data_IF_663666978076
#
_entry.id   IF_663666978076
#
_cell.length_a   1.000
_cell.length_b   1.000
_cell.length_c   1.000
_cell.angle_alpha   90.00
_cell.angle_beta   90.00
_cell.angle_gamma   90.00
#
_symmetry.space_group_name_H-M   'P 1'
#
loop_
_entity.id
_entity.type
_entity.pdbx_description
1 polymer ?
#
# COMPACT_ATOMS: atom_id res chain seq x y z
N UNK A 1 -47.90 5.94 6.34
CA UNK A 1 -47.11 4.15 6.49
C UNK A 1 -46.07 4.19 5.20
N UNK A 2 -44.50 4.60 4.89
CA UNK A 2 -43.54 5.25 5.79
C UNK A 2 -42.60 4.68 5.11
N UNK A 3 -41.43 5.44 4.92
CA UNK A 3 -40.21 5.62 4.79
C UNK A 3 -38.99 6.67 4.45
N UNK A 4 -39.66 7.66 5.13
CA UNK A 4 -39.06 8.86 4.68
C UNK A 4 -38.90 9.64 6.10
N UNK A 5 -38.20 8.64 6.80
CA UNK A 5 -37.45 8.70 8.56
C UNK A 5 -36.56 8.19 9.46
N UNK A 6 -35.04 7.72 8.58
CA UNK A 6 -33.53 7.77 9.39
C UNK A 6 -32.55 8.65 8.92
N UNK A 7 -32.26 9.51 8.34
CA UNK A 7 -31.23 10.43 8.02
C UNK A 7 -31.99 11.52 8.83
N UNK A 8 -31.10 11.54 10.46
CA UNK A 8 -31.53 12.71 11.09
C UNK A 8 -30.87 12.46 12.48
N UNK A 9 -29.96 12.45 12.51
CA UNK A 9 -29.08 13.18 13.86
C UNK A 9 -27.66 13.10 14.06
N UNK A 10 -26.83 14.17 13.29
CA UNK A 10 -25.99 14.54 13.61
C UNK A 10 -25.19 13.70 14.11
N UNK A 11 -23.60 12.95 13.44
CA UNK A 11 -22.46 12.46 14.40
C UNK A 11 -21.75 13.89 14.84
N UNK A 12 -21.98 13.90 16.47
CA UNK A 12 -20.95 15.12 16.95
C UNK A 12 -19.49 14.68 17.48
N UNK A 13 -18.64 14.86 16.53
CA UNK A 13 -17.55 14.92 16.86
C UNK A 13 -16.84 13.49 16.30
N UNK A 14 -16.56 13.40 14.55
CA UNK A 14 -16.06 12.15 14.28
C UNK A 14 -14.29 12.33 14.07
N UNK A 15 -13.97 13.06 15.21
CA UNK A 15 -12.53 12.83 15.38
C UNK A 15 -12.25 12.85 16.25
N UNK A 16 -11.52 11.34 17.16
CA UNK A 16 -11.02 12.00 18.33
C UNK A 16 -9.39 12.83 17.87
N UNK A 17 -8.88 13.25 19.00
CA UNK A 17 -7.83 14.19 18.57
C UNK A 17 -6.55 12.99 18.68
N UNK A 18 -6.10 12.91 17.82
CA UNK A 18 -4.78 12.39 17.22
C UNK A 18 -3.80 13.15 18.02
N UNK A 19 -2.94 13.07 18.15
CA UNK A 19 -1.59 13.71 18.99
C UNK A 19 -1.23 14.67 18.06
N UNK A 20 -2.23 15.37 17.18
CA UNK A 20 -1.82 16.83 16.40
C UNK A 20 -0.52 16.99 16.36
N UNK A 21 -0.42 17.79 17.91
CA UNK A 21 1.14 18.16 18.05
C UNK A 21 2.29 17.41 17.21
N UNK A 22 2.28 16.42 17.07
CA UNK A 22 3.80 15.41 17.23
C UNK A 22 3.58 14.96 15.22
N UNK A 23 2.49 15.33 14.61
CA UNK A 23 2.09 14.91 13.39
C UNK A 23 3.84 14.54 12.19
N UNK A 24 4.22 16.25 12.47
CA UNK A 24 5.37 16.15 11.50
C UNK A 24 6.92 15.31 12.15
N UNK A 25 7.16 14.98 13.87
CA UNK A 25 7.64 14.08 14.40
C UNK A 25 7.58 12.38 13.69
N UNK A 26 6.10 12.35 13.44
CA UNK A 26 5.61 10.51 12.93
C UNK A 26 5.59 10.66 11.51
N UNK A 27 5.72 11.81 10.82
CA UNK A 27 5.92 11.19 9.55
C UNK A 27 7.17 11.43 9.08
N UNK A 28 8.59 11.91 10.02
CA UNK A 28 9.68 12.15 10.24
C UNK A 28 10.26 10.72 11.17
N UNK A 29 9.24 9.58 11.89
CA UNK A 29 9.46 8.57 12.78
C UNK A 29 10.03 7.84 11.87
N UNK A 30 10.83 6.83 12.36
CA UNK A 30 11.83 5.50 11.64
C UNK A 30 10.67 4.49 11.13
N UNK A 31 9.30 4.30 11.81
CA UNK A 31 8.38 3.63 11.55
C UNK A 31 7.99 3.97 10.36
N UNK A 32 8.77 3.62 9.04
CA UNK A 32 8.50 3.62 7.42
C UNK A 32 8.17 2.00 7.30
N UNK A 33 6.54 2.04 6.42
CA UNK A 33 6.28 0.90 6.05
C UNK A 33 6.46 0.31 4.81
N UNK A 34 7.58 -0.49 5.34
CA UNK A 34 8.18 -1.79 4.22
C UNK A 34 8.03 -1.77 2.67
N UNK A 35 7.88 -0.13 2.01
CA UNK A 35 8.65 -0.12 0.81
C UNK A 35 9.23 0.38 0.30
N UNK A 36 9.97 1.25 0.98
CA UNK A 36 11.43 2.27 1.01
C UNK A 36 12.15 2.11 2.04
N UNK A 37 13.38 1.76 2.23
CA UNK A 37 14.33 1.65 3.10
C UNK A 37 14.27 3.00 3.20
N UNK A 38 13.92 3.92 3.38
CA UNK A 38 13.54 5.23 4.20
C UNK A 38 14.35 5.98 5.16
N UNK A 39 15.30 5.04 6.13
CA UNK A 39 15.80 5.33 6.82
C UNK A 39 17.09 5.74 6.77
N UNK A 40 17.98 5.06 5.90
CA UNK A 40 19.23 5.65 4.92
C UNK A 40 19.58 6.96 4.67
N UNK A 41 17.97 7.38 4.12
CA UNK A 41 17.97 8.24 3.09
C UNK A 41 17.58 9.81 4.25
N UNK A 42 16.45 9.64 5.25
CA UNK A 42 16.29 9.98 6.33
C UNK A 42 17.60 10.14 7.30
N UNK A 43 18.00 9.39 7.81
CA UNK A 43 19.27 9.65 8.77
C UNK A 43 20.78 10.70 7.91
N UNK A 44 20.48 10.36 6.08
CA UNK A 44 21.70 11.09 5.46
C UNK A 44 20.94 12.61 5.69
N UNK A 45 19.78 12.84 5.33
CA UNK A 45 19.39 14.13 5.28
C UNK A 45 19.68 14.77 6.78
N UNK A 46 19.51 14.09 7.73
CA UNK A 46 19.46 14.72 9.26
C UNK A 46 21.29 15.11 9.52
N UNK A 47 22.31 14.26 8.68
CA UNK A 47 23.36 14.37 8.69
C UNK A 47 23.83 15.90 8.01
N UNK A 48 23.35 15.58 6.54
CA UNK A 48 23.26 16.72 5.73
C UNK A 48 22.85 18.01 5.97
N UNK A 49 21.88 17.93 6.81
CA UNK A 49 20.80 18.66 7.64
C UNK A 49 21.80 19.74 8.80
N UNK A 50 22.85 18.95 9.90
CA UNK A 50 23.47 19.54 10.83
C UNK A 50 24.37 20.19 10.08
N UNK A 51 24.78 19.68 9.25
CA UNK A 51 26.41 20.48 8.16
C UNK A 51 26.11 21.51 7.79
N UNK A 52 25.28 21.36 6.61
CA UNK A 52 24.28 22.62 6.38
C UNK A 52 23.91 24.19 7.39
N UNK A 53 23.55 23.46 8.24
CA UNK A 53 22.75 24.48 9.57
C UNK A 53 24.18 25.35 10.17
N UNK A 54 25.37 24.56 10.15
CA UNK A 54 26.89 24.64 10.58
C UNK A 54 27.45 25.82 9.85
N UNK A 55 26.82 25.93 8.58
CA UNK A 55 27.51 27.01 7.57
C UNK A 55 26.97 28.20 7.46
N UNK A 56 25.55 27.94 7.65
CA UNK A 56 25.11 29.51 7.55
C UNK A 56 25.48 30.36 8.49
N UNK A 57 24.91 31.55 8.11
CA UNK A 57 25.15 33.07 8.20
C UNK A 57 23.72 33.01 9.78
N UNK A 58 24.15 33.85 10.19
CA UNK A 58 22.82 34.32 11.63
C UNK A 58 21.30 34.11 10.90
N UNK A 59 21.36 35.48 9.90
CA UNK A 59 20.28 36.16 9.21
C UNK A 59 20.07 34.25 7.93
N UNK A 60 20.48 33.98 7.44
CA UNK A 60 20.24 32.41 6.76
C UNK A 60 19.03 31.51 7.93
N UNK A 61 20.31 31.03 8.78
CA UNK A 61 19.63 30.42 9.70
C UNK A 61 18.16 30.74 10.59
N UNK A 62 18.30 32.08 10.60
CA UNK A 62 17.13 32.66 11.21
C UNK A 62 15.59 32.45 10.06
N UNK A 63 16.10 32.86 8.86
CA UNK A 63 15.07 32.87 7.47
C UNK A 63 14.97 31.12 7.68
N UNK A 64 15.90 30.45 7.43
CA UNK A 64 15.65 29.15 7.52
C UNK A 64 14.19 28.50 8.20
N UNK A 65 14.89 28.47 9.69
CA UNK A 65 13.82 28.30 10.63
C UNK A 65 12.55 29.04 10.96
N UNK A 66 11.93 29.86 10.44
CA UNK A 66 10.66 30.38 10.27
C UNK A 66 10.38 29.55 8.94
N UNK A 67 11.06 29.58 7.73
CA UNK A 67 10.38 28.26 6.63
C UNK A 67 10.19 27.13 7.15
N UNK A 68 11.03 26.34 7.89
CA UNK A 68 10.81 25.33 8.35
C UNK A 68 9.74 25.37 9.70
N UNK A 69 9.61 26.17 10.38
CA UNK A 69 8.05 26.21 11.57
C UNK A 69 7.00 26.57 10.63
N UNK A 70 6.87 26.90 9.59
CA UNK A 70 6.03 27.44 8.43
C UNK A 70 5.31 25.76 8.03
N UNK A 71 6.93 25.08 7.35
CA UNK A 71 6.42 23.90 6.94
C UNK A 71 5.58 22.61 7.96
N UNK A 72 6.08 22.98 8.91
CA UNK A 72 5.39 21.77 10.25
C UNK A 72 4.42 22.21 10.24
N UNK A 73 3.61 23.43 10.17
CA UNK A 73 2.31 24.40 10.34
C UNK A 73 1.38 23.70 9.27
N UNK A 74 1.81 23.78 8.25
CA UNK A 74 1.28 23.45 6.42
C UNK A 74 1.06 21.90 6.77
N UNK A 75 2.16 21.10 7.19
CA UNK A 75 1.66 19.76 7.32
C UNK A 75 0.57 18.96 8.23
N UNK A 76 0.50 19.85 9.24
CA UNK A 76 -0.18 19.77 10.15
C UNK A 76 -1.91 20.38 9.39
N UNK A 77 -1.82 21.43 8.93
CA UNK A 77 -2.77 21.97 8.41
C UNK A 77 -3.36 20.99 7.12
N UNK A 78 -2.57 20.64 6.34
CA UNK A 78 -2.56 19.98 5.00
C UNK A 78 -3.35 18.20 5.60
N UNK A 79 -2.73 18.31 6.72
CA UNK A 79 -3.34 16.85 7.27
C UNK A 79 -4.91 17.09 7.74
N UNK A 80 -4.97 18.13 8.65
CA UNK A 80 -6.60 18.18 9.09
C UNK A 80 -7.69 18.71 7.79
N UNK A 81 -7.16 19.60 6.77
CA UNK A 81 -7.56 19.65 5.22
C UNK A 81 -7.99 18.28 4.69
N UNK A 82 -7.43 17.37 4.92
CA UNK A 82 -6.88 15.72 4.43
C UNK A 82 -8.24 15.05 5.11
N UNK A 83 -8.32 15.26 6.36
CA UNK A 83 -9.32 14.41 6.97
C UNK A 83 -10.57 14.67 7.17
N UNK A 84 -10.77 16.38 7.14
CA UNK A 84 -11.64 17.45 7.30
C UNK A 84 -12.97 17.36 6.15
N UNK A 85 -11.98 16.92 4.72
CA UNK A 85 -12.78 17.27 3.69
C UNK A 85 -14.40 16.78 3.62
N UNK A 86 -15.32 17.38 3.13
CA UNK A 86 -16.33 17.17 2.79
C UNK A 86 -16.77 15.35 2.49
N UNK A 87 -15.97 15.38 1.45
CA UNK A 87 -16.43 14.08 0.72
C UNK A 87 -15.94 12.90 1.88
N UNK A 88 -14.81 12.66 3.22
CA UNK A 88 -14.61 12.29 3.84
C UNK A 88 -15.64 12.22 4.66
N UNK A 89 -16.57 13.19 4.95
CA UNK A 89 -17.30 13.19 5.91
C UNK A 89 -18.96 12.44 5.22
N UNK A 90 -18.59 11.97 4.22
CA UNK A 90 -20.20 11.20 3.78
C UNK A 90 -19.54 10.02 3.93
N UNK A 91 -20.57 9.22 4.71
CA UNK A 91 -20.49 7.79 4.86
C UNK A 91 -20.59 6.57 3.34
N UNK A 92 -20.98 7.27 2.29
CA UNK A 92 -20.94 6.69 0.95
C UNK A 92 -19.22 6.65 0.73
N UNK A 93 -18.57 7.37 1.60
CA UNK A 93 -16.71 7.38 1.15
C UNK A 93 -16.50 6.48 1.44
N UNK A 94 -16.56 5.42 2.52
CA UNK A 94 -16.52 4.32 3.64
C UNK A 94 -17.23 3.19 2.90
N UNK A 95 -18.20 3.47 2.49
CA UNK A 95 -19.33 2.23 2.05
C UNK A 95 -18.54 1.40 0.75
N UNK A 96 -18.58 0.24 1.02
CA UNK A 96 -18.28 -0.80 -0.74
C UNK A 96 -19.47 -0.97 -0.82
N UNK A 97 -20.61 -0.70 -0.82
CA UNK A 97 -21.96 -1.04 -1.73
C UNK A 97 -22.09 -0.35 -2.82
N UNK A 98 -21.47 0.65 -2.58
CA UNK A 98 -21.61 1.90 -3.88
C UNK A 98 -21.70 1.41 -5.07
N UNK A 99 -22.72 2.03 -6.09
CA UNK A 99 -22.57 2.26 -7.53
C UNK A 99 -21.08 2.56 -7.73
N UNK A 100 -20.79 1.86 -9.13
CA UNK A 100 -19.76 2.02 -9.91
C UNK A 100 -19.20 3.69 -10.00
N UNK A 101 -20.29 4.50 -10.67
CA UNK A 101 -20.48 5.85 -11.01
C UNK A 101 -20.32 6.54 -9.88
N UNK A 102 -20.68 6.59 -8.52
CA UNK A 102 -20.94 6.61 -6.56
C UNK A 102 -18.92 7.13 -6.62
N UNK A 103 -18.71 5.45 -6.77
CA UNK A 103 -17.17 5.26 -6.60
C UNK A 103 -16.92 6.48 -7.38
N UNK A 104 -16.82 6.45 -8.92
CA UNK A 104 -15.98 7.16 -9.63
C UNK A 104 -16.19 8.71 -9.13
N UNK A 105 -17.01 9.20 -8.60
CA UNK A 105 -17.02 10.51 -8.30
C UNK A 105 -16.37 10.93 -6.73
N UNK A 106 -16.58 9.80 -5.81
CA UNK A 106 -15.81 9.89 -5.14
C UNK A 106 -14.31 9.96 -5.05
N UNK A 107 -13.69 9.15 -5.51
CA UNK A 107 -12.56 9.25 -6.17
C UNK A 107 -11.90 10.35 -6.99
N UNK A 108 -12.76 11.09 -7.63
CA UNK A 108 -12.15 12.01 -8.98
C UNK A 108 -11.98 13.32 -7.80
N UNK A 109 -13.20 13.45 -6.57
CA UNK A 109 -13.01 14.41 -5.60
C UNK A 109 -12.39 14.32 -4.51
N UNK A 110 -11.83 13.15 -4.33
CA UNK A 110 -11.21 13.33 -3.19
C UNK A 110 -9.19 13.39 -4.12
N UNK A 111 -8.90 13.01 -5.05
CA UNK A 111 -7.73 13.14 -5.93
C UNK A 111 -7.44 14.13 -6.21
N UNK A 112 -8.61 14.90 -6.69
CA UNK A 112 -8.65 16.84 -7.21
C UNK A 112 -8.22 17.43 -5.74
N UNK A 113 -8.51 17.25 -4.65
CA UNK A 113 -8.71 17.65 -2.96
C UNK A 113 -7.62 17.76 -2.30
N UNK A 114 -6.85 16.38 -2.48
CA UNK A 114 -5.70 15.97 -2.27
C UNK A 114 -4.41 16.24 -3.30
N UNK A 115 -4.45 16.67 -4.19
CA UNK A 115 -4.00 17.61 -5.23
C UNK A 115 -3.90 18.90 -4.84
N UNK A 116 -5.21 19.68 -4.42
CA UNK A 116 -4.64 21.42 -4.44
C UNK A 116 -4.74 21.42 -2.84
N UNK A 117 -4.31 20.15 -1.65
CA UNK A 117 -3.78 20.59 -0.92
C UNK A 117 -1.64 20.60 -0.78
N UNK A 118 -1.30 19.87 -1.49
CA UNK A 118 0.06 19.25 -1.86
C UNK A 118 0.64 20.42 -2.83
N UNK A 119 -0.29 20.93 -4.00
CA UNK A 119 0.09 21.93 -4.25
C UNK A 119 0.19 23.56 -3.83
N UNK A 120 -0.81 23.44 -2.92
CA UNK A 120 -0.52 25.40 -2.07
C UNK A 120 0.53 25.09 -1.24
N UNK A 121 0.64 23.69 -0.80
CA UNK A 121 1.98 23.64 -0.08
C UNK A 121 3.42 23.89 -1.23
N UNK A 122 3.67 23.62 -2.15
CA UNK A 122 4.82 23.59 -3.21
C UNK A 122 4.76 25.22 -3.52
N UNK A 123 3.82 25.63 -4.58
CA UNK A 123 3.69 27.05 -4.22
C UNK A 123 4.08 27.78 -2.60
N UNK A 124 3.91 27.39 -1.81
CA UNK A 124 4.17 28.36 -1.10
C UNK A 124 6.08 28.29 -0.38
N UNK A 125 6.15 27.02 -0.72
CA UNK A 125 8.15 26.69 -0.40
C UNK A 125 8.73 27.22 -2.18
N UNK A 126 8.25 27.50 -2.85
CA UNK A 126 8.91 28.07 -4.11
C UNK A 126 9.31 29.51 -3.76
N UNK A 127 10.81 29.16 -3.98
CA UNK A 127 11.70 30.52 -3.58
C UNK A 127 12.18 30.30 -2.45
N UNK A 128 11.72 29.82 -1.50
CA UNK A 128 12.36 29.59 -0.34
C UNK A 128 13.61 28.63 0.08
N UNK A 129 14.19 29.04 1.62
CA UNK A 129 15.73 28.30 1.40
C UNK A 129 15.28 26.65 1.56
N UNK A 130 16.01 25.59 1.03
CA UNK A 130 16.16 24.29 0.82
C UNK A 130 16.11 23.62 2.21
N UNK A 131 15.29 22.73 2.56
CA UNK A 131 15.15 22.20 3.81
C UNK A 131 14.70 20.95 3.28
N UNK A 132 15.71 19.56 3.20
CA UNK A 132 15.82 18.39 3.24
C UNK A 132 14.42 17.59 3.87
N UNK A 133 14.57 18.02 5.47
CA UNK A 133 14.03 17.43 6.27
C UNK A 133 11.98 17.55 5.55
N UNK A 134 12.18 19.08 5.76
CA UNK A 134 10.68 19.20 5.09
C UNK A 134 10.27 19.13 3.83
N UNK A 135 11.15 18.84 3.03
CA UNK A 135 10.78 18.02 1.31
C UNK A 135 10.37 16.65 1.87
N UNK A 136 11.43 16.05 2.49
CA UNK A 136 11.13 14.48 2.70
C UNK A 136 9.78 14.18 3.59
N UNK A 137 9.62 15.19 4.69
CA UNK A 137 8.29 15.20 5.44
C UNK A 137 6.91 15.22 4.40
N UNK A 138 6.96 16.26 3.82
CA UNK A 138 5.67 16.46 3.18
C UNK A 138 5.28 15.49 1.91
N UNK A 139 6.77 15.03 1.01
CA UNK A 139 6.79 14.00 0.07
C UNK A 139 6.49 12.74 0.80
N UNK A 140 6.25 12.24 2.17
CA UNK A 140 5.85 11.00 2.23
C UNK A 140 4.46 11.02 2.58
N UNK A 141 3.91 12.65 3.26
CA UNK A 141 2.76 12.75 3.24
C UNK A 141 1.74 12.64 2.19
N UNK A 142 2.56 13.14 0.94
CA UNK A 142 2.07 12.60 0.01
C UNK A 142 1.72 11.99 -1.00
N UNK A 143 2.72 11.13 -0.72
CA UNK A 143 2.62 9.74 -1.10
C UNK A 143 1.80 8.21 -0.35
N UNK A 144 1.68 8.83 1.11
CA UNK A 144 1.13 7.70 1.93
C UNK A 144 -0.14 7.89 2.13
N UNK A 145 -0.95 9.82 1.72
CA UNK A 145 -1.96 9.58 1.36
C UNK A 145 -2.86 9.24 0.04
N UNK A 146 -1.72 9.20 -0.73
CA UNK A 146 -1.90 8.70 -2.01
C UNK A 146 -2.34 7.27 -2.15
N UNK A 147 -1.02 6.42 -1.35
CA UNK A 147 -1.05 5.00 -1.29
C UNK A 147 -2.88 4.66 -0.79
N UNK A 148 -3.26 5.70 0.54
CA UNK A 148 -4.77 5.17 1.22
C UNK A 148 -5.72 4.96 0.82
N UNK A 149 -5.96 6.57 -0.55
CA UNK A 149 -6.32 7.14 -1.12
C UNK A 149 -7.06 5.89 -2.45
N UNK A 150 -5.84 4.96 -2.94
CA UNK A 150 -6.03 3.93 -3.89
C UNK A 150 -6.45 2.44 -2.99
N UNK A 151 -5.73 2.70 -1.89
CA UNK A 151 -6.21 1.46 -1.12
C UNK A 151 -8.21 1.36 -0.68
N UNK A 152 -8.86 2.64 -0.62
CA UNK A 152 -10.38 2.55 -0.46
C UNK A 152 -10.82 2.86 -1.94
N UNK A 153 -10.00 3.13 -2.75
CA UNK A 153 -10.68 2.66 -4.18
C UNK A 153 -10.68 1.26 -4.81
N UNK A 154 -9.54 0.36 -4.42
CA UNK A 154 -9.28 -0.52 -4.34
C UNK A 154 -10.72 -1.73 -3.46
N UNK A 155 -10.81 -0.83 -2.24
CA UNK A 155 -11.90 -1.73 -1.40
C UNK A 155 -13.25 -1.78 -2.10
N UNK A 156 -13.18 -0.47 -2.42
CA UNK A 156 -15.07 -0.70 -2.81
C UNK A 156 -14.82 -1.24 -4.43
N UNK A 157 -14.02 -1.11 -5.06
CA UNK A 157 -13.91 -2.12 -6.14
C UNK A 157 -13.88 -3.44 -6.59
N UNK A 158 -13.15 -3.87 -5.77
CA UNK A 158 -12.77 -5.04 -5.78
C UNK A 158 -13.48 -6.07 -4.64
N UNK A 159 -13.32 -5.72 -3.24
CA UNK A 159 -13.29 -6.53 -2.23
C UNK A 159 -14.78 -7.50 -2.36
N UNK A 160 -15.69 -6.64 -2.48
CA UNK A 160 -17.43 -7.49 -2.68
C UNK A 160 -17.00 -8.45 -4.12
N UNK A 161 -16.71 -7.73 -4.87
CA UNK A 161 -17.00 -8.37 -6.21
C UNK A 161 -16.24 -9.35 -6.40
N UNK A 162 -15.27 -9.73 -5.77
CA UNK A 162 -13.63 -10.66 -6.14
C UNK A 162 -14.63 -12.03 -4.78
N UNK A 163 -14.93 -11.55 -3.48
CA UNK A 163 -15.96 -12.38 -2.69
C UNK A 163 -16.94 -12.80 -3.28
N UNK A 164 -18.10 -12.77 -3.98
CA UNK A 164 -19.17 -12.91 -5.01
C UNK A 164 -18.35 -13.88 -5.83
N UNK A 165 -17.43 -13.84 -6.89
CA UNK A 165 -17.14 -14.51 -7.75
C UNK A 165 -16.71 -15.57 -7.63
N UNK A 166 -15.66 -15.59 -5.88
CA UNK A 166 -15.55 -16.80 -4.99
C UNK A 166 -16.91 -17.83 -4.69
N UNK A 167 -17.74 -17.09 -4.58
CA UNK A 167 -18.99 -17.44 -4.24
C UNK A 167 -19.46 -18.32 -5.25
N UNK A 168 -19.86 -17.70 -6.24
CA UNK A 168 -20.01 -18.55 -7.75
C UNK A 168 -19.41 -19.57 -8.14
N UNK A 169 -17.76 -19.55 -8.36
CA UNK A 169 -17.32 -20.41 -8.60
C UNK A 169 -17.33 -21.58 -7.74
N UNK A 170 -17.52 -21.73 -6.51
CA UNK A 170 -17.68 -22.34 -5.22
C UNK A 170 -18.79 -23.23 -6.06
N UNK A 171 -19.83 -22.63 -6.56
CA UNK A 171 -20.78 -23.10 -6.70
C UNK A 171 -20.96 -24.17 -8.07
N UNK A 172 -19.83 -24.42 -8.85
CA UNK A 172 -19.80 -25.03 -10.21
C UNK A 172 -19.99 -25.72 -10.05
N UNK A 173 -20.24 -26.86 -11.04
CA UNK A 173 -20.16 -28.57 -10.67
C UNK A 173 -19.19 -28.74 -11.00
N UNK A 174 -18.57 -29.98 -11.02
CA UNK A 174 -17.06 -30.51 -11.18
C UNK A 174 -16.83 -30.47 -12.03
N UNK A 175 -17.41 -30.60 -13.61
CA UNK A 175 -16.81 -30.56 -15.05
C UNK A 175 -16.45 -29.12 -15.44
N UNK A 176 -17.58 -28.50 -15.09
CA UNK A 176 -17.11 -26.62 -15.30
C UNK A 176 -15.78 -26.21 -14.84
N UNK A 177 -15.52 -26.53 -13.24
CA UNK A 177 -14.69 -26.01 -12.33
C UNK A 177 -12.97 -26.52 -12.97
N UNK A 178 -13.03 -27.64 -13.31
CA UNK A 178 -11.68 -28.14 -13.99
C UNK A 178 -11.65 -27.58 -15.44
N UNK A 179 -12.32 -26.72 -15.67
CA UNK A 179 -12.41 -26.16 -17.47
C UNK A 179 -11.79 -24.43 -16.81
N UNK A 180 -11.94 -24.23 -15.63
CA UNK A 180 -11.13 -22.33 -15.35
C UNK A 180 -10.13 -22.78 -15.29
N UNK A 181 -9.31 -21.65 -15.94
CA UNK A 181 -8.09 -21.18 -15.47
C UNK A 181 -7.76 -21.05 -14.16
N UNK A 182 -6.49 -21.46 -13.61
CA UNK A 182 -6.25 -21.33 -12.28
C UNK A 182 -6.23 -19.87 -11.67
N UNK A 183 -5.56 -19.02 -12.54
CA UNK A 183 -5.38 -17.30 -12.75
C UNK A 183 -7.29 -16.93 -12.04
N UNK A 184 -8.18 -17.53 -13.17
CA UNK A 184 -9.69 -16.52 -12.67
C UNK A 184 -10.01 -17.00 -11.09
N UNK A 185 -9.27 -17.86 -10.17
CA UNK A 185 -9.34 -18.00 -8.66
C UNK A 185 -7.93 -17.12 -7.99
N UNK A 186 -7.03 -17.31 -8.69
CA UNK A 186 -6.00 -16.73 -7.97
C UNK A 186 -5.21 -15.38 -8.63
N UNK A 187 -5.98 -15.00 -9.16
CA UNK A 187 -5.72 -13.17 -9.28
C UNK A 187 -6.30 -12.08 -8.27
N UNK A 188 -5.90 -11.93 -7.37
CA UNK A 188 -6.77 -10.98 -6.40
C UNK A 188 -6.13 -9.74 -6.34
N UNK A 189 -6.89 -8.61 -6.81
CA UNK A 189 -6.68 -7.25 -7.06
C UNK A 189 -6.31 -6.53 -5.37
N UNK A 190 -7.01 -7.01 -4.71
CA UNK A 190 -7.19 -6.57 -3.05
C UNK A 190 -6.63 -7.58 -1.77
N UNK A 191 -5.78 -7.88 -1.57
CA UNK A 191 -5.10 -9.47 -0.64
C UNK A 191 -4.93 -8.60 0.46
N UNK A 192 -4.42 -9.96 1.81
CA UNK A 192 -4.18 -9.54 3.02
C UNK A 192 -2.90 -8.83 3.51
N UNK A 193 -1.98 -8.81 2.32
CA UNK A 193 -0.99 -7.56 2.64
C UNK A 193 -1.32 -6.19 2.11
N UNK A 194 -2.42 -6.05 1.21
CA UNK A 194 -2.62 -4.46 1.43
C UNK A 194 -3.86 -4.48 2.29
N UNK A 195 -4.60 -5.23 3.06
CA UNK A 195 -5.08 -4.77 3.99
C UNK A 195 -4.42 -4.86 5.18
N UNK A 196 -3.36 -5.39 5.40
CA UNK A 196 -2.57 -4.97 6.85
C UNK A 196 -2.11 -3.09 6.86
N UNK A 197 -1.34 -3.01 4.80
CA UNK A 197 -1.16 -1.70 5.07
C UNK A 197 -2.23 -0.49 4.71
N UNK A 198 -3.30 -1.04 4.61
CA UNK A 198 -4.45 -0.32 4.63
C UNK A 198 -5.26 -0.16 6.27
N UNK A 199 -5.28 -0.84 7.10
CA UNK A 199 -5.00 -0.70 8.03
C UNK A 199 -4.41 0.13 8.90
N UNK A 200 -3.04 -0.16 8.75
CA UNK A 200 -1.78 0.77 9.05
C UNK A 200 -2.31 2.16 8.94
N UNK A 201 -2.55 2.84 7.77
CA UNK A 201 -2.83 3.70 7.14
C UNK A 201 -4.24 4.57 7.40
N UNK A 202 -5.08 4.20 7.36
CA UNK A 202 -6.67 4.34 8.51
C UNK A 202 -6.08 4.78 9.79
N UNK A 203 -5.13 3.52 10.62
CA UNK A 203 -5.01 3.84 11.96
C UNK A 203 -4.15 5.68 12.24
N UNK A 204 -3.00 5.28 10.81
CA UNK A 204 -2.12 6.27 10.82
C UNK A 204 -3.10 7.61 10.94
N UNK A 205 -3.87 7.98 10.01
CA UNK A 205 -4.63 9.34 9.23
C UNK A 205 -5.59 9.40 9.65
N UNK A 206 -6.73 8.89 10.03
CA UNK A 206 -7.64 8.79 10.43
C UNK A 206 -7.97 8.39 12.53
N UNK A 207 -7.70 7.27 12.61
CA UNK A 207 -7.74 7.00 14.18
C UNK A 207 -9.26 7.08 14.52
N UNK A 208 -10.10 6.45 13.64
CA UNK A 208 -11.55 6.84 14.12
C UNK A 208 -12.37 5.48 14.27
N UNK A 209 -12.84 5.36 15.62
CA UNK A 209 -13.83 4.36 15.25
C UNK A 209 -15.27 4.10 14.58
N UNK A 210 -15.57 4.42 13.85
CA UNK A 210 -16.43 4.68 13.00
C UNK A 210 -15.48 3.84 11.52
N UNK A 211 -14.34 4.55 10.53
CA UNK A 211 -13.42 4.16 9.98
C UNK A 211 -13.20 2.82 10.36
N UNK A 212 -12.58 2.66 11.69
CA UNK A 212 -12.42 1.52 11.99
C UNK A 212 -12.79 -0.02 11.68
N UNK A 213 -14.32 0.41 11.88
CA UNK A 213 -15.39 -0.35 11.75
C UNK A 213 -15.50 -0.79 10.13
N UNK A 214 -15.45 0.16 9.09
CA UNK A 214 -15.26 -0.38 7.76
C UNK A 214 -14.63 -1.19 7.54
N UNK A 215 -13.03 -0.77 8.16
CA UNK A 215 -12.02 -1.64 7.70
C UNK A 215 -11.59 -2.56 8.51
N UNK A 216 -12.68 -3.25 9.32
CA UNK A 216 -12.39 -4.19 9.83
C UNK A 216 -13.66 -5.04 8.71
N UNK A 217 -14.36 -4.59 8.60
CA UNK A 217 -15.38 -4.96 7.56
C UNK A 217 -14.96 -5.43 6.32
N UNK A 218 -14.03 -4.53 5.89
CA UNK A 218 -12.57 -5.00 4.50
C UNK A 218 -12.22 -6.39 4.85
N UNK A 219 -11.64 -6.66 5.92
CA UNK A 219 -11.00 -7.43 6.67
C UNK A 219 -11.34 -8.63 6.59
N UNK A 220 -12.70 -8.72 7.12
CA UNK A 220 -13.62 -9.70 7.52
C UNK A 220 -13.70 -10.59 6.00
N UNK A 221 -13.96 -9.30 5.00
CA UNK A 221 -14.67 -9.89 2.95
C UNK A 221 -13.43 -10.66 2.70
N UNK A 222 -12.35 -9.64 3.22
CA UNK A 222 -10.72 -10.31 2.28
C UNK A 222 -10.42 -11.98 3.03
N UNK A 223 -10.36 -12.02 4.43
CA UNK A 223 -10.25 -13.13 4.81
C UNK A 223 -11.36 -14.13 4.56
N UNK A 224 -12.38 -13.74 4.40
CA UNK A 224 -13.66 -15.23 3.31
C UNK A 224 -13.12 -15.07 2.73
N UNK A 225 -12.92 -14.24 1.69
CA UNK A 225 -12.57 -14.47 0.19
C UNK A 225 -11.54 -15.31 -0.26
N UNK A 226 -10.09 -14.91 0.89
CA UNK A 226 -9.37 -16.44 0.95
C UNK A 226 -8.95 -17.41 1.15
N UNK A 227 -10.01 -17.75 2.08
CA UNK A 227 -10.87 -19.02 2.13
C UNK A 227 -11.82 -20.11 1.27
N UNK A 228 -11.97 -19.17 0.95
CA UNK A 228 -12.87 -19.58 -0.51
C UNK A 228 -12.33 -19.66 -1.56
N UNK A 229 -10.94 -18.93 -2.06
CA UNK A 229 -10.07 -19.25 -3.07
C UNK A 229 -9.03 -20.91 -2.30
N UNK A 230 -9.17 -20.97 -1.34
CA UNK A 230 -8.10 -22.24 -1.14
C UNK A 230 -9.04 -23.07 -1.35
N UNK A 231 -9.98 -23.08 -0.28
CA UNK A 231 -11.28 -24.23 -1.19
C UNK A 231 -11.27 -24.62 -2.37
N UNK A 232 -11.36 -23.58 -3.20
CA UNK A 232 -11.79 -23.67 -4.79
C UNK A 232 -10.48 -24.31 -5.62
N UNK A 233 -9.24 -23.96 -4.90
CA UNK A 233 -7.40 -24.33 -5.08
C UNK A 233 -7.78 -25.99 -4.95
N UNK A 234 -8.31 -26.03 -3.96
CA UNK A 234 -8.29 -27.56 -3.39
C UNK A 234 -9.16 -28.65 -4.32
N UNK A 235 -10.44 -28.09 -4.37
CA UNK A 235 -11.67 -28.84 -5.07
C UNK A 235 -10.61 -29.05 -6.97
N UNK A 236 -10.47 -27.90 -7.36
CA UNK A 236 -10.22 -27.73 -8.70
C UNK A 236 -9.23 -28.49 -8.86
N UNK A 237 -7.78 -28.97 -8.02
CA UNK A 237 -6.71 -29.86 -7.72
C UNK A 237 -7.56 -31.60 -7.75
N UNK A 238 -7.83 -31.48 -6.72
CA UNK A 238 -8.35 -32.86 -6.80
C UNK A 238 -9.51 -33.78 -7.90
N UNK A 239 -10.36 -32.95 -8.64
CA UNK A 239 -11.05 -32.90 -9.51
C UNK A 239 -10.62 -33.40 -11.10
N UNK A 240 -9.70 -32.28 -11.03
CA UNK A 240 -8.36 -32.36 -12.45
C UNK A 240 -7.93 -33.42 -11.80
N UNK A 241 -6.78 -34.41 -10.84
CA UNK A 241 -6.34 -35.55 -10.37
C UNK A 241 -7.31 -36.51 -10.62
N UNK A 242 -8.31 -36.67 -10.42
CA UNK A 242 -9.61 -37.60 -10.72
C UNK A 242 -9.87 -37.90 -12.03
N UNK A 243 -9.59 -37.04 -12.95
CA UNK A 243 -9.69 -36.76 -14.45
C UNK A 243 -8.79 -37.43 -15.09
N UNK A 244 -7.26 -37.16 -14.68
CA UNK A 244 -6.12 -37.34 -15.02
C UNK A 244 -5.55 -36.15 -15.90
N UNK A 245 -6.02 -35.25 -15.41
CA UNK A 245 -5.49 -34.15 -16.26
C UNK A 245 -4.34 -33.67 -15.14
N UNK A 246 -3.51 -33.81 -15.23
CA UNK A 246 -1.97 -33.24 -14.53
C UNK A 246 -2.23 -32.10 -14.58
N UNK A 247 -1.78 -31.31 -13.46
CA UNK A 247 -1.47 -29.60 -13.32
C UNK A 247 -0.09 -29.48 -14.57
N UNK A 248 -0.18 -28.65 -15.39
CA UNK A 248 0.69 -28.20 -16.15
C UNK A 248 2.16 -27.49 -15.35
N UNK A 249 2.26 -27.31 -14.00
CA UNK A 249 2.53 -27.15 -13.04
C UNK A 249 3.32 -28.26 -12.88
N UNK A 250 2.95 -29.76 -13.00
CA UNK A 250 4.10 -30.44 -12.47
C UNK A 250 4.77 -31.14 -13.88
N UNK A 251 4.19 -30.75 -15.10
CA UNK A 251 5.28 -31.04 -16.12
C UNK A 251 6.34 -30.34 -16.14
N UNK A 252 6.33 -29.13 -16.05
CA UNK A 252 7.64 -28.17 -15.60
C UNK A 252 8.47 -28.79 -14.38
N UNK A 253 7.93 -29.18 -12.91
CA UNK A 253 8.93 -29.76 -12.36
C UNK A 253 9.96 -30.59 -12.61
N UNK A 254 8.91 -32.31 -13.59
CA UNK A 254 9.55 -33.17 -14.42
C UNK A 254 10.34 -33.06 -15.32
N UNK A 255 10.24 -31.60 -15.88
CA UNK A 255 11.39 -31.60 -17.05
C UNK A 255 13.13 -31.31 -16.06
N UNK A 256 12.30 -30.10 -15.06
CA UNK A 256 13.70 -30.13 -14.45
C UNK A 256 14.47 -30.81 -13.63
N UNK A 257 14.05 -31.96 -12.95
CA UNK A 257 14.59 -33.07 -12.60
C UNK A 257 15.57 -33.95 -13.26
N UNK A 258 15.33 -33.58 -14.66
CA UNK A 258 15.93 -34.51 -15.63
C UNK A 258 17.18 -33.62 -15.77
N UNK A 259 17.44 -32.45 -15.55
CA UNK A 259 18.75 -31.78 -15.61
C UNK A 259 19.63 -31.54 -14.64
N UNK A 260 18.99 -32.03 -13.47
CA UNK A 260 19.94 -32.38 -11.99
C UNK A 260 20.92 -33.46 -12.25
N UNK A 261 20.32 -34.40 -13.11
CA UNK A 261 21.33 -35.68 -13.05
C UNK A 261 22.29 -35.47 -14.13
N UNK A 262 22.42 -34.68 -14.99
CA UNK A 262 23.55 -34.52 -15.57
C UNK A 262 24.81 -33.74 -15.31
N UNK A 263 24.20 -32.93 -14.05
CA UNK A 263 25.83 -32.18 -13.28
C UNK A 263 26.18 -32.65 -11.95
N UNK A 264 26.02 -34.13 -11.87
CA UNK A 264 27.09 -34.97 -10.70
C UNK A 264 27.29 -35.67 -11.54
N UNK A 265 28.69 -35.42 -12.89
CA UNK A 265 29.15 -36.12 -13.65
C UNK A 265 30.62 -36.45 -12.93
N UNK A 266 30.32 -37.16 -11.74
CA UNK A 266 32.07 -37.94 -10.72
C UNK A 266 32.54 -38.23 -12.12
N UNK A 267 33.48 -37.30 -12.75
CA UNK A 267 34.82 -37.73 -13.38
C UNK A 267 36.18 -37.45 -12.62
N UNK A 268 36.44 -38.50 -12.28
CA UNK A 268 38.09 -38.16 -10.75
C UNK A 268 38.89 -38.19 -12.46
N UNK A 269 39.34 -36.73 -12.55
CA UNK A 269 40.85 -36.56 -13.20
C UNK A 269 41.93 -36.54 -12.64
N UNK A 270 43.07 -37.01 -12.44
CA UNK A 270 44.18 -37.41 -11.62
C UNK A 270 44.88 -36.08 -12.33
N UNK A 271 45.98 -35.52 -11.09
CA UNK A 271 46.60 -34.33 -11.14
C UNK A 271 47.84 -34.31 -11.98
N UNK A 272 48.27 -33.55 -12.83
CA UNK A 272 49.34 -33.35 -13.28
C UNK A 272 49.64 -31.98 -13.70
N UNK A 273 50.79 -31.32 -13.39
CA UNK A 273 51.82 -30.18 -13.80
C UNK A 273 50.89 -28.67 -13.64
N UNK A 274 51.42 -28.29 -12.43
CA UNK A 274 52.19 -27.19 -12.04
C UNK A 274 52.80 -26.68 -13.56
N UNK A 275 52.14 -25.57 -14.01
CA UNK A 275 52.63 -25.18 -15.38
C UNK A 275 52.86 -23.79 -15.04
N UNK A 276 53.77 -22.91 -14.59
CA UNK A 276 54.00 -21.19 -14.22
C UNK A 276 53.61 -20.52 -15.42
N UNK A 277 52.29 -19.58 -14.49
CA UNK A 277 52.07 -18.07 -15.91
C UNK A 277 53.05 -17.23 -15.84
N UNK A 278 53.97 -16.94 -15.84
CA UNK A 278 54.75 -15.86 -16.31
C UNK A 278 55.05 -14.53 -15.21
N UNK A 279 56.35 -14.27 -15.11
CA UNK A 279 56.94 -12.96 -15.34
C UNK A 279 58.43 -12.60 -16.15
N UNK A 280 57.58 -12.04 -16.90
CA UNK A 280 58.20 -11.18 -18.03
C UNK A 280 58.58 -9.54 -17.66
N UNK A 281 59.71 -9.26 -17.00
CA UNK A 281 59.91 -7.60 -17.34
C UNK A 281 58.99 -6.78 -16.85
N UNK A 282 59.83 -6.19 -15.67
CA UNK A 282 60.65 -5.07 -15.43
C UNK A 282 60.92 -5.71 -14.06
#
# INVERSE_FOLDING_TARGET
MGLVGRFGKTAPGFLSPINEKNIYEWVMGEQSSSDYDLEPIVKKAKVEYNLYLAEMSPEEKRRWEIAHQQGRKMACKALNDYRNSEIKKDVNYFSLNNSPEVNQEIFAKDSQHQANIFNKIREYFYGQLYDRERVLAIGCMERETNILNRYWRNAREYVLAENQKMKEILKMNPVELVKLNASEFNEINFNGADVIRFRTLNEKYFNDPLVNSYVERVEEIVFETEQLRKQIECNWKEERSRRGLSSVMDSVKNEFSGFSDLVTGNDTIKGRNSGKLKDYER
#
